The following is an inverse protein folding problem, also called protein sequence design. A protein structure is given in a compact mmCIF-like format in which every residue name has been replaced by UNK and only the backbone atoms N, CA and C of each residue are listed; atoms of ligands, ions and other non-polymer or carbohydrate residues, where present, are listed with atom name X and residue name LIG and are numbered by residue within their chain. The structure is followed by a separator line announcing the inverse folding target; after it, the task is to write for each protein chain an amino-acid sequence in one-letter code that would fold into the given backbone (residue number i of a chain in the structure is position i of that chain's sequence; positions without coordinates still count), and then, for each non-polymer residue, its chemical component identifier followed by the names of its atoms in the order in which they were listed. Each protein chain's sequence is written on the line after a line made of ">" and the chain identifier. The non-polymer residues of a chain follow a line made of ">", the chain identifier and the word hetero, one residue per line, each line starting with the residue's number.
data_IF_718788352584
#
_entry.id   IF_718788352584
#
_cell.length_a   1.000
_cell.length_b   1.000
_cell.length_c   1.000
_cell.angle_alpha   90.00
_cell.angle_beta   90.00
_cell.angle_gamma   90.00
#
_symmetry.space_group_name_H-M   'P 1'
#
loop_
_entity.id
_entity.type
_entity.pdbx_description
1 polymer ?
#
# COMPACT_ATOMS: atom_id res chain seq x y z
N UNK A 1 6.42 17.98 -14.48
CA UNK A 1 5.26 17.43 -13.60
C UNK A 1 3.97 17.52 -13.98
N UNK A 2 3.64 19.36 -13.97
CA UNK A 2 2.06 19.61 -13.96
C UNK A 2 1.62 19.39 -14.90
N UNK A 3 2.30 18.83 -16.31
CA UNK A 3 1.14 18.42 -17.64
C UNK A 3 0.85 16.87 -17.39
N UNK A 4 1.89 16.41 -16.33
CA UNK A 4 1.63 14.90 -15.75
C UNK A 4 0.22 14.43 -15.09
N UNK A 5 -0.03 16.11 -14.06
CA UNK A 5 -1.09 15.72 -13.01
C UNK A 5 -2.78 16.93 -13.51
N UNK A 6 -1.82 17.48 -14.82
CA UNK A 6 -3.19 17.96 -15.57
C UNK A 6 -3.95 16.86 -16.54
N UNK A 7 -3.29 15.89 -17.10
CA UNK A 7 -3.96 15.20 -18.17
C UNK A 7 -5.49 14.22 -17.83
N UNK A 8 -5.23 13.74 -16.84
CA UNK A 8 -6.23 13.00 -16.26
C UNK A 8 -7.50 13.62 -16.27
N UNK A 9 -7.48 14.89 -15.62
CA UNK A 9 -8.85 16.00 -15.67
C UNK A 9 -8.98 16.83 -16.79
N UNK A 10 -8.08 16.83 -18.01
CA UNK A 10 -8.28 17.48 -19.56
C UNK A 10 -9.06 16.34 -20.06
N UNK A 11 -8.45 15.06 -19.88
CA UNK A 11 -8.94 14.02 -20.12
C UNK A 11 -10.18 13.47 -19.88
N UNK A 12 -10.93 13.67 -18.65
CA UNK A 12 -12.18 13.16 -17.77
C UNK A 12 -13.15 14.21 -17.77
N UNK A 13 -12.77 15.80 -17.67
CA UNK A 13 -13.75 16.72 -17.54
C UNK A 13 -13.59 17.70 -18.75
N UNK A 14 -14.91 18.80 -18.63
CA UNK A 14 -14.84 19.82 -19.27
C UNK A 14 -14.21 21.04 -18.76
N UNK A 15 -13.52 21.16 -17.73
CA UNK A 15 -12.87 21.97 -16.70
C UNK A 15 -12.24 23.46 -17.70
N UNK A 16 -12.10 24.42 -17.19
CA UNK A 16 -11.62 25.00 -17.57
C UNK A 16 -9.82 25.20 -17.33
N UNK A 17 -8.72 25.71 -18.00
CA UNK A 17 -7.51 25.95 -17.76
C UNK A 17 -7.06 26.12 -16.71
N UNK A 18 -8.20 27.57 -16.17
CA UNK A 18 -7.50 28.40 -15.30
C UNK A 18 -7.71 27.09 -13.78
N UNK A 19 -9.68 26.25 -13.82
CA UNK A 19 -9.69 25.37 -12.92
C UNK A 19 -9.04 24.92 -12.63
N UNK A 20 -8.28 23.52 -14.08
CA UNK A 20 -7.35 22.20 -14.09
C UNK A 20 -6.10 22.99 -13.19
N UNK A 21 -5.74 24.23 -13.66
CA UNK A 21 -4.39 24.69 -12.67
C UNK A 21 -4.75 24.68 -11.12
N UNK A 22 -5.36 25.11 -10.91
CA UNK A 22 -5.67 25.30 -9.32
C UNK A 22 -5.89 24.19 -8.68
N UNK A 23 -6.84 23.19 -9.21
CA UNK A 23 -6.85 21.77 -8.64
C UNK A 23 -5.22 20.73 -8.44
N UNK A 24 -4.73 21.15 -9.23
CA UNK A 24 -3.35 20.50 -9.64
C UNK A 24 -2.44 21.41 -8.59
N UNK A 25 -2.31 22.58 -8.72
CA UNK A 25 -1.68 23.41 -7.10
C UNK A 25 -1.82 22.81 -6.34
N UNK A 26 -3.56 22.46 -5.52
CA UNK A 26 -4.24 22.28 -4.52
C UNK A 26 -3.68 21.06 -4.17
N UNK A 27 -3.44 19.83 -5.23
CA UNK A 27 -3.60 18.60 -4.83
C UNK A 27 -1.82 18.54 -4.64
N UNK A 28 -0.82 19.18 -5.44
CA UNK A 28 0.70 18.88 -5.21
C UNK A 28 0.79 19.40 -3.69
N UNK A 29 0.27 20.91 -3.15
CA UNK A 29 0.33 21.16 -2.13
C UNK A 29 0.00 20.26 -0.58
N UNK A 30 -1.20 19.18 -1.03
CA UNK A 30 -1.32 18.25 -0.42
C UNK A 30 -0.95 17.27 0.40
N UNK A 31 0.52 16.90 -1.26
CA UNK A 31 1.27 15.83 -0.49
C UNK A 31 2.57 16.47 -0.01
N UNK A 32 2.41 17.61 0.59
CA UNK A 32 3.60 17.92 0.96
C UNK A 32 4.97 18.83 -0.39
N UNK A 33 4.32 18.97 -1.44
CA UNK A 33 5.54 19.52 -2.41
C UNK A 33 4.66 21.01 -2.48
N UNK A 34 6.06 21.70 -2.87
CA UNK A 34 5.72 23.09 -3.26
C UNK A 34 4.99 23.36 -4.88
N UNK A 35 4.68 24.09 -5.16
CA UNK A 35 3.35 24.66 -6.55
C UNK A 35 5.06 24.52 -7.62
N UNK A 36 6.28 25.22 -6.66
CA UNK A 36 7.63 25.16 -8.34
C UNK A 36 7.87 23.75 -8.60
N UNK A 37 7.55 22.39 -7.91
CA UNK A 37 7.45 21.54 -8.17
C UNK A 37 7.08 21.16 -10.06
N UNK A 38 6.01 22.19 -9.85
CA UNK A 38 4.97 21.63 -11.01
C UNK A 38 5.63 21.83 -12.72
N UNK A 39 6.88 22.75 -12.22
CA UNK A 39 7.62 23.64 -13.33
C UNK A 39 8.85 22.10 -13.87
N UNK A 40 9.41 21.03 -13.01
CA UNK A 40 10.47 20.25 -12.77
C UNK A 40 10.13 19.11 -13.74
N UNK A 41 10.95 18.13 -13.99
CA UNK A 41 10.95 16.37 -14.82
C UNK A 41 10.81 15.88 -13.56
N UNK A 42 10.47 14.56 -13.74
CA UNK A 42 9.88 13.52 -13.01
C UNK A 42 11.72 13.21 -12.48
N UNK A 43 12.72 12.86 -13.33
CA UNK A 43 14.32 12.54 -12.90
C UNK A 43 14.85 13.72 -12.23
N UNK A 44 14.13 14.81 -11.68
CA UNK A 44 14.61 16.16 -10.94
C UNK A 44 14.00 15.65 -9.47
N UNK A 45 13.60 14.90 -9.13
CA UNK A 45 13.16 14.69 -7.94
C UNK A 45 13.49 12.95 -7.64
N UNK A 46 13.88 13.32 -6.10
CA UNK A 46 13.96 12.02 -4.98
C UNK A 46 12.90 10.94 -5.75
N UNK A 47 12.95 9.19 -4.78
CA UNK A 47 12.13 8.13 -4.98
C UNK A 47 10.90 8.81 -3.62
N UNK A 48 11.26 9.04 -3.32
CA UNK A 48 9.54 9.87 -2.17
C UNK A 48 9.19 10.79 -2.81
N UNK A 49 9.83 11.53 -3.15
CA UNK A 49 8.97 12.76 -4.15
C UNK A 49 8.09 12.24 -5.32
N UNK A 50 8.83 11.32 -6.40
CA UNK A 50 8.09 10.66 -7.27
C UNK A 50 6.38 10.18 -6.83
N UNK A 51 7.20 8.88 -5.09
CA UNK A 51 6.18 8.84 -4.59
C UNK A 51 4.99 9.68 -4.45
N UNK A 52 5.21 10.73 -3.58
CA UNK A 52 4.11 11.87 -3.23
C UNK A 52 3.45 12.92 -4.95
N UNK A 53 4.30 12.24 -5.86
CA UNK A 53 3.82 12.94 -6.98
C UNK A 53 2.88 11.94 -7.52
N UNK A 54 2.85 11.00 -7.64
CA UNK A 54 2.37 9.29 -7.94
C UNK A 54 0.72 9.51 -7.11
N UNK A 55 1.23 9.36 -6.35
CA UNK A 55 0.05 9.91 -4.49
C UNK A 55 -1.00 11.05 -5.39
N UNK A 56 -0.58 11.98 -5.52
CA UNK A 56 -1.31 13.25 -6.00
C UNK A 56 -2.05 13.26 -7.62
N UNK A 57 -1.38 12.90 -8.21
CA UNK A 57 -1.69 12.18 -9.40
C UNK A 57 -3.10 11.23 -9.34
N UNK A 58 -3.41 10.30 -8.07
CA UNK A 58 -3.89 9.35 -8.16
C UNK A 58 -5.39 9.91 -7.20
N UNK A 59 -5.19 10.90 -6.73
CA UNK A 59 -6.40 11.90 -6.33
C UNK A 59 -6.30 13.41 -6.76
N UNK A 60 -6.35 13.39 -8.36
CA UNK A 60 -6.79 14.41 -8.97
C UNK A 60 -8.24 14.50 -9.49
N UNK A 61 -8.56 13.21 -9.44
CA UNK A 61 -10.20 13.13 -9.82
C UNK A 61 -11.13 13.28 -8.43
N UNK A 62 -10.64 13.54 -7.40
CA UNK A 62 -11.54 13.07 -6.21
C UNK A 62 -11.53 12.04 -6.43
N UNK A 63 -11.22 10.62 -6.38
CA UNK A 63 -11.65 9.33 -6.46
C UNK A 63 -12.39 8.65 -4.72
N UNK A 64 -13.06 8.29 -4.69
CA UNK A 64 -13.50 7.41 -3.61
C UNK A 64 -12.98 5.87 -3.12
N UNK A 65 -12.40 5.51 -4.10
CA UNK A 65 -11.45 4.16 -4.17
C UNK A 65 -10.10 4.31 -4.78
N UNK A 66 -9.25 3.75 -4.23
CA UNK A 66 -7.67 3.70 -4.51
C UNK A 66 -7.04 2.44 -4.57
N UNK A 67 -6.38 2.05 -5.29
CA UNK A 67 -5.64 0.59 -5.35
C UNK A 67 -4.27 1.09 -5.04
N UNK A 68 -3.07 1.00 -3.87
CA UNK A 68 -2.08 1.01 -3.76
C UNK A 68 -1.31 -0.26 -3.57
N UNK A 69 -0.38 -0.51 -4.83
CA UNK A 69 0.02 -1.71 -5.09
C UNK A 69 1.26 -1.98 -4.63
N UNK A 70 1.70 -1.71 -3.37
CA UNK A 70 3.26 -1.76 -3.16
C UNK A 70 4.30 -0.51 -2.93
N UNK A 71 2.97 0.86 -2.76
CA UNK A 71 3.19 1.83 -2.67
C UNK A 71 5.11 2.70 -1.68
N UNK A 72 5.12 1.77 -1.33
CA UNK A 72 6.36 1.88 -0.12
C UNK A 72 7.69 1.49 -0.77
N UNK A 73 7.28 -0.02 -1.24
CA UNK A 73 8.28 -1.02 -1.60
C UNK A 73 9.53 -0.56 -1.66
N UNK A 74 9.92 0.64 -2.47
CA UNK A 74 11.30 0.71 -3.39
C UNK A 74 12.38 2.18 -2.35
N UNK A 75 11.57 2.37 -1.17
CA UNK A 75 11.31 3.58 -0.74
C UNK A 75 12.59 2.49 0.80
N UNK A 76 13.20 4.02 1.30
CA UNK A 76 14.17 3.99 2.71
C UNK A 76 13.12 3.93 3.82
N UNK A 77 13.83 3.39 5.00
CA UNK A 77 12.57 3.01 5.86
C UNK A 77 11.56 4.59 6.58
N UNK A 78 13.08 5.50 6.29
CA UNK A 78 12.69 6.80 6.73
C UNK A 78 11.48 7.52 5.86
N UNK A 79 11.67 7.44 4.63
CA UNK A 79 10.62 7.64 3.79
C UNK A 79 9.44 7.11 3.51
N UNK A 80 9.81 5.36 4.16
CA UNK A 80 8.10 4.53 3.81
C UNK A 80 7.76 5.39 5.11
N UNK A 81 7.50 5.36 5.91
CA UNK A 81 7.25 6.13 7.42
C UNK A 81 6.31 7.29 6.85
N UNK A 82 7.52 8.39 6.35
CA UNK A 82 6.42 9.90 5.84
C UNK A 82 4.78 9.10 5.10
N UNK A 83 5.21 8.68 3.72
CA UNK A 83 4.58 8.01 2.90
C UNK A 83 3.35 7.65 3.39
N UNK A 84 3.71 6.84 4.49
CA UNK A 84 2.51 6.13 5.50
C UNK A 84 1.60 6.94 5.96
N UNK A 85 2.23 7.85 6.87
CA UNK A 85 1.60 9.12 7.52
C UNK A 85 0.81 9.94 6.83
N UNK A 86 1.06 10.01 5.32
CA UNK A 86 1.09 10.81 3.93
C UNK A 86 -0.45 10.24 3.70
N UNK A 87 -0.39 8.69 3.65
CA UNK A 87 -1.52 8.01 2.90
C UNK A 87 -2.93 7.65 4.22
N UNK A 88 -2.40 7.96 5.24
CA UNK A 88 -3.09 7.63 6.44
C UNK A 88 -4.19 9.47 6.81
N UNK A 89 -3.58 10.13 6.18
CA UNK A 89 -4.04 11.91 6.62
C UNK A 89 -4.89 11.58 5.59
N UNK A 90 -4.58 11.42 4.16
CA UNK A 90 -4.91 11.78 3.12
C UNK A 90 -6.18 10.80 3.05
N UNK A 91 -6.57 9.47 3.87
CA UNK A 91 -7.62 8.63 4.04
C UNK A 91 -8.68 9.09 4.92
N UNK A 92 -8.53 10.21 5.60
CA UNK A 92 -8.97 10.94 6.34
C UNK A 92 -9.39 11.59 5.97
N UNK A 93 -8.52 12.83 5.41
CA UNK A 93 -9.38 14.11 5.03
C UNK A 93 -10.06 13.89 3.95
N UNK A 94 -9.85 12.81 2.62
CA UNK A 94 -10.76 12.89 1.54
C UNK A 94 -11.88 11.64 1.90
N UNK A 95 -12.15 10.94 2.97
CA UNK A 95 -12.59 10.11 3.58
C UNK A 95 -12.50 8.97 2.56
N UNK A 96 -11.50 8.15 2.23
CA UNK A 96 -11.08 7.59 1.08
C UNK A 96 -11.08 5.78 1.47
N UNK A 97 -11.22 4.93 0.47
CA UNK A 97 -11.48 3.58 0.69
C UNK A 97 -9.96 3.08 0.23
N UNK A 98 -9.36 2.54 0.92
CA UNK A 98 -7.91 2.05 0.01
C UNK A 98 -8.08 0.62 -0.02
N UNK A 99 -7.79 0.25 -1.05
CA UNK A 99 -6.87 -1.34 -1.58
C UNK A 99 -5.34 -1.15 -1.02
N UNK A 100 -5.51 -1.91 0.05
CA UNK A 100 -3.67 -1.51 0.35
C UNK A 100 -3.06 -2.94 -0.06
N UNK A 101 -1.94 -3.48 -0.90
CA UNK A 101 -1.02 -4.27 -0.97
C UNK A 101 0.11 -4.07 -1.06
N UNK A 102 0.49 -5.28 0.14
CA UNK A 102 2.22 -4.75 0.38
C UNK A 102 2.48 -6.10 1.55
N UNK A 103 3.81 -6.77 1.29
CA UNK A 103 4.50 -7.99 1.86
C UNK A 103 4.60 -7.48 3.30
N UNK A 104 4.86 -6.13 3.77
CA UNK A 104 5.05 -5.64 5.13
C UNK A 104 4.04 -5.52 6.07
N UNK A 105 4.26 -6.88 6.64
CA UNK A 105 2.76 -7.50 7.79
C UNK A 105 2.63 -5.91 8.56
N UNK A 106 3.81 -4.87 9.09
CA UNK A 106 4.12 -3.57 10.10
C UNK A 106 3.00 -2.83 9.95
N UNK A 107 3.77 -2.62 8.25
CA UNK A 107 2.85 -1.35 7.47
C UNK A 107 0.86 -1.79 7.44
N UNK A 108 1.06 -3.08 6.98
CA UNK A 108 -0.37 -3.38 6.68
C UNK A 108 -1.72 -3.30 8.25
N UNK A 109 -0.78 -3.83 9.35
CA UNK A 109 -1.27 -3.79 10.65
C UNK A 109 -2.00 -2.41 11.02
N UNK A 110 -0.75 -1.29 10.45
CA UNK A 110 -0.34 -0.03 10.38
C UNK A 110 -1.75 0.82 10.33
N UNK A 111 -2.10 0.51 8.68
CA UNK A 111 -3.18 1.50 7.96
C UNK A 111 -4.28 0.57 8.02
N UNK A 112 -4.30 -0.85 7.77
CA UNK A 112 -5.45 -1.50 7.35
C UNK A 112 -6.89 -2.08 8.10
N UNK A 113 -7.71 -1.77 8.14
CA UNK A 113 -9.09 -1.98 9.32
C UNK A 113 -8.95 -3.97 9.00
N UNK A 114 -9.21 -3.53 7.79
CA UNK A 114 -9.68 -5.72 7.51
C UNK A 114 -8.01 -5.99 6.51
N UNK A 115 -7.94 -7.09 6.50
CA UNK A 115 -6.92 -7.42 5.94
C UNK A 115 -7.57 -8.93 5.24
N UNK A 116 -6.54 -9.25 3.80
CA UNK A 116 -6.80 -10.44 3.14
C UNK A 116 -5.55 -11.25 3.06
N UNK A 117 -5.48 -12.14 3.51
CA UNK A 117 -3.94 -12.86 3.55
C UNK A 117 -4.14 -13.76 2.38
N UNK A 118 -3.14 -13.59 1.24
CA UNK A 118 -3.06 -14.57 0.01
C UNK A 118 -1.80 -15.55 0.05
N UNK A 119 -2.37 -16.59 -0.36
CA UNK A 119 -1.09 -17.73 -0.77
C UNK A 119 -1.25 -18.13 -2.40
N UNK A 120 -0.36 -18.03 -3.06
CA UNK A 120 -0.43 -18.68 -4.45
C UNK A 120 -1.83 -18.38 -5.28
N UNK A 121 -1.99 -17.22 -5.31
CA UNK A 121 -3.19 -16.51 -5.85
C UNK A 121 -4.44 -16.65 -5.13
N UNK A 122 -4.49 -17.36 -3.81
CA UNK A 122 -5.85 -17.51 -3.24
C UNK A 122 -5.82 -16.85 -2.05
N UNK A 123 -7.02 -16.41 -1.27
CA UNK A 123 -7.18 -15.51 0.02
C UNK A 123 -7.43 -16.97 0.66
N UNK A 124 -6.48 -17.09 1.63
CA UNK A 124 -6.15 -18.11 2.46
C UNK A 124 -7.26 -17.75 4.13
N UNK A 125 -6.66 -16.47 4.42
CA UNK A 125 -7.71 -15.92 5.64
C UNK A 125 -8.45 -14.37 5.35
N UNK A 126 -9.38 -13.78 6.21
CA UNK A 126 -9.54 -12.78 5.39
C UNK A 126 -10.30 -12.37 6.84
N UNK A 127 -9.95 -10.58 7.69
CA UNK A 127 -11.08 -10.26 9.01
C UNK A 127 -10.17 -8.82 9.03
N UNK A 128 -10.43 -8.49 10.19
CA UNK A 128 -9.87 -7.38 10.99
C UNK A 128 -8.83 -7.63 11.16
N UNK A 129 -8.16 -6.83 10.84
CA UNK A 129 -6.63 -6.16 11.52
C UNK A 129 -6.26 -6.97 12.94
N UNK A 130 -7.13 -6.38 13.90
CA UNK A 130 -6.64 -6.78 14.70
C UNK A 130 -7.12 -8.55 15.25
N UNK A 131 -8.09 -9.22 14.77
CA UNK A 131 -8.15 -10.30 15.19
C UNK A 131 -7.35 -11.42 14.53
N UNK A 132 -6.98 -10.98 12.97
CA UNK A 132 -6.00 -11.79 12.88
C UNK A 132 -4.36 -11.69 13.48
N UNK A 133 -4.11 -10.78 13.35
CA UNK A 133 -3.05 -10.49 14.20
C UNK A 133 -3.11 -10.63 15.88
N UNK A 134 -3.98 -10.63 16.48
CA UNK A 134 -3.87 -11.28 17.85
C UNK A 134 -4.38 -13.45 18.03
N UNK A 135 -5.54 -13.80 16.67
CA UNK A 135 -5.71 -15.10 16.85
C UNK A 135 -5.63 -15.26 15.23
N UNK A 136 -4.53 -15.54 14.48
CA UNK A 136 -4.76 -15.86 12.82
C UNK A 136 -5.26 -17.55 13.11
N UNK A 137 -6.33 -17.68 12.09
CA UNK A 137 -6.72 -19.13 11.97
C UNK A 137 -6.04 -20.29 11.14
N UNK A 138 -5.78 -19.55 10.11
CA UNK A 138 -4.93 -20.30 9.25
C UNK A 138 -3.40 -20.74 9.53
N UNK A 139 -3.01 -21.70 9.09
CA UNK A 139 -1.59 -22.00 9.62
C UNK A 139 -0.57 -21.03 8.47
N UNK A 140 -0.98 -20.81 7.31
CA UNK A 140 0.34 -19.98 6.56
C UNK A 140 0.25 -18.85 7.66
N UNK A 141 -1.13 -18.14 7.92
CA UNK A 141 -0.97 -16.55 8.56
C UNK A 141 -0.45 -16.40 9.72
N UNK A 142 -0.33 -17.63 10.41
CA UNK A 142 0.45 -18.01 11.86
C UNK A 142 1.75 -18.25 11.91
N UNK A 143 2.18 -19.07 10.40
CA UNK A 143 3.50 -18.76 10.34
C UNK A 143 4.31 -17.18 9.51
N UNK A 144 3.32 -16.53 8.89
CA UNK A 144 3.84 -15.15 8.67
C UNK A 144 3.66 -14.08 9.92
N UNK A 145 2.92 -14.44 10.66
CA UNK A 145 3.05 -13.19 11.60
C UNK A 145 4.31 -13.72 12.42
N UNK A 146 4.57 -15.15 12.82
CA UNK A 146 5.46 -15.42 13.77
C UNK A 146 6.79 -15.18 12.74
N UNK A 147 7.07 -14.19 12.26
CA UNK A 147 8.15 -14.08 10.91
C UNK A 147 8.43 -12.45 11.78
N UNK A 148 7.15 -11.97 12.34
CA UNK A 148 7.23 -10.20 12.51
C UNK A 148 8.14 -10.19 13.78
N UNK A 149 9.19 -9.25 13.81
CA UNK A 149 9.79 -8.72 15.38
C UNK A 149 8.49 -8.26 15.63
N UNK A 150 8.59 -8.85 17.22
CA UNK A 150 8.31 -8.21 18.41
C UNK A 150 9.29 -7.11 19.18
N UNK A 151 8.66 -6.03 19.41
CA UNK A 151 9.01 -5.01 20.23
C UNK A 151 9.71 -4.90 21.97
N UNK A 152 8.87 -6.23 22.25
CA UNK A 152 9.02 -6.27 23.35
C UNK A 152 9.34 -8.12 23.44
N UNK A 153 11.14 -8.39 23.93
CA UNK A 153 11.47 -9.54 24.33
C UNK A 153 10.95 -10.61 25.27
N UNK A 154 9.66 -10.08 25.69
CA UNK A 154 8.89 -10.82 26.42
C UNK A 154 7.95 -11.90 25.50
N UNK A 155 7.47 -11.20 24.50
CA UNK A 155 6.46 -11.86 23.94
C UNK A 155 6.94 -12.39 22.44
N UNK A 156 8.31 -12.88 22.59
CA UNK A 156 8.97 -13.26 21.41
C UNK A 156 8.48 -14.68 21.20
N UNK A 157 7.21 -14.95 19.88
CA UNK A 157 6.97 -15.67 19.54
C UNK A 157 8.27 -16.56 18.79
N UNK A 158 7.90 -18.06 19.33
CA UNK A 158 8.36 -18.88 18.82
C UNK A 158 8.36 -18.90 16.67
N UNK A 159 9.57 -18.66 16.28
CA UNK A 159 8.92 -18.91 15.10
C UNK A 159 8.51 -19.98 14.31
N UNK A 160 7.62 -20.23 13.15
CA UNK A 160 7.35 -21.26 12.60
C UNK A 160 7.73 -21.34 11.77
N UNK A 161 8.89 -22.05 11.18
CA UNK A 161 9.66 -22.50 9.99
C UNK A 161 8.75 -23.54 9.15
N UNK A 162 8.44 -22.56 7.46
CA UNK A 162 8.19 -23.51 7.05
C UNK A 162 8.81 -24.81 6.14
N UNK A 163 9.00 -25.58 5.86
CA UNK A 163 9.39 -26.78 5.51
C UNK A 163 8.72 -26.86 4.11
N UNK A 164 9.94 -27.25 3.39
CA UNK A 164 9.44 -27.52 1.81
C UNK A 164 9.52 -26.20 0.44
N UNK A 165 9.68 -26.52 -0.88
CA UNK A 165 10.06 -25.36 -1.49
C UNK A 165 8.31 -24.87 -2.02
N UNK A 166 8.53 -23.75 -2.63
CA UNK A 166 7.26 -22.69 -2.69
C UNK A 166 6.29 -23.90 -3.96
N UNK A 167 5.76 -24.20 -4.28
CA UNK A 167 4.83 -24.74 -5.18
C UNK A 167 4.78 -23.76 -6.89
N UNK A 168 5.32 -24.29 -7.90
CA UNK A 168 5.17 -23.53 -9.14
C UNK A 168 3.60 -23.14 -9.42
N UNK A 169 3.58 -22.17 -9.71
CA UNK A 169 2.32 -21.42 -10.10
C UNK A 169 1.70 -22.16 -11.17
N UNK A 170 2.61 -22.96 -12.32
CA UNK A 170 2.23 -23.42 -13.35
C UNK A 170 1.69 -25.09 -12.90
N UNK A 171 2.28 -25.12 -11.34
CA UNK A 171 1.81 -26.62 -11.51
C UNK A 171 1.66 -26.45 -9.63
N UNK A 172 0.08 -26.03 -9.62
CA UNK A 172 -0.39 -25.80 -8.56
C UNK A 172 -0.98 -26.89 -7.65
N UNK A 173 -0.77 -27.13 -6.66
CA UNK A 173 -1.19 -28.24 -5.52
C UNK A 173 -2.81 -29.00 -5.85
N UNK A 174 -3.34 -29.89 -5.71
CA UNK A 174 -4.33 -30.23 -5.70
C UNK A 174 -5.41 -29.93 -3.85
N UNK A 175 -6.40 -29.72 -3.89
CA UNK A 175 -6.94 -29.18 -2.75
C UNK A 175 -6.34 -27.92 -2.56
N UNK A 176 -6.51 -27.72 -1.02
CA UNK A 176 -5.94 -26.62 0.38
C UNK A 176 -4.25 -26.37 -0.58
N UNK A 177 -3.80 -25.61 -1.21
CA UNK A 177 -2.63 -25.11 -1.70
C UNK A 177 -1.79 -24.98 -0.83
N UNK A 178 -1.90 -24.84 0.43
CA UNK A 178 -0.43 -24.89 1.44
C UNK A 178 -0.23 -26.04 2.03
N UNK A 179 -1.54 -27.18 1.82
CA UNK A 179 -1.12 -28.78 2.24
C UNK A 179 0.65 -29.28 2.12
N UNK A 180 1.36 -28.93 1.00
CA UNK A 180 2.60 -29.16 0.90
C UNK A 180 3.21 -28.58 1.87
N UNK A 181 3.12 -27.53 2.66
CA UNK A 181 3.91 -26.61 3.80
C UNK A 181 3.61 -26.25 4.46
N UNK A 182 2.19 -27.17 5.34
CA UNK A 182 1.18 -27.20 6.45
C UNK A 182 1.97 -27.82 7.40
N UNK A 183 2.24 -27.28 9.05
CA UNK A 183 3.22 -27.77 9.82
C UNK A 183 2.08 -28.76 10.62
#
# INVERSE_FOLDING_TARGET
>A
IGEILKEPLIINTDLKKEEITKIVEEKIEKVGLDKSALNLYPHEFSGGQRQRIAIARSLILNPEFIIADEPVSALDVSIQAQIINLLKQLKEDFNLTFLFISHDLSVIKYLSDRIAIMYLGEVVEIGRTEEIFKNPKHPYTKALLSSVPELNPQDEKERIHLQGELPSPENLPTGCKFHTRCP
#
